data_IF_075884209245
#
_entry.id   IF_075884209245
#
_cell.length_a   1.000
_cell.length_b   1.000
_cell.length_c   1.000
_cell.angle_alpha   90.00
_cell.angle_beta   90.00
_cell.angle_gamma   90.00
#
_symmetry.space_group_name_H-M   'P 1'
#
loop_
_entity.id
_entity.type
_entity.pdbx_description
1 polymer ?
#
# COMPACT_ATOMS: atom_id res chain seq x y z
N UNK A 1 44.74 14.19 -0.57
CA UNK A 1 43.78 14.05 -0.56
C UNK A 1 42.99 12.68 -1.01
N UNK A 2 42.66 11.83 -0.98
CA UNK A 2 41.81 10.92 -2.16
C UNK A 2 40.80 11.34 -2.38
N UNK A 3 40.46 11.44 -3.29
CA UNK A 3 39.09 12.23 -4.23
C UNK A 3 37.85 10.75 -3.90
N UNK A 4 37.14 10.95 -3.09
CA UNK A 4 35.99 10.39 -2.46
C UNK A 4 34.87 9.75 -3.88
N UNK A 5 35.41 8.69 -5.06
CA UNK A 5 34.06 8.71 -6.17
C UNK A 5 32.82 8.14 -5.78
N UNK A 6 32.09 9.19 -5.82
CA UNK A 6 30.47 9.28 -5.65
C UNK A 6 30.47 8.48 -7.12
N UNK A 7 29.63 7.35 -6.45
CA UNK A 7 28.81 6.28 -6.99
C UNK A 7 27.52 6.49 -7.10
N UNK A 8 26.64 6.78 -8.49
CA UNK A 8 25.25 6.72 -8.59
C UNK A 8 24.58 5.33 -8.38
N UNK A 9 23.65 4.58 -7.03
CA UNK A 9 23.39 3.46 -7.15
C UNK A 9 21.40 3.54 -6.75
N UNK A 10 20.75 2.60 -7.93
CA UNK A 10 19.55 2.30 -7.85
C UNK A 10 19.01 1.66 -6.22
N UNK A 11 18.62 2.02 -5.31
CA UNK A 11 17.77 1.53 -4.56
C UNK A 11 16.49 0.42 -4.91
N UNK A 12 17.14 -0.24 -5.18
CA UNK A 12 16.05 -1.84 -5.32
C UNK A 12 15.50 -2.54 -4.23
N UNK A 13 14.17 -2.74 -3.96
CA UNK A 13 13.87 -3.72 -2.48
C UNK A 13 14.80 -5.05 -2.66
N UNK A 14 15.48 -5.60 -1.66
CA UNK A 14 16.08 -6.67 -1.13
C UNK A 14 14.87 -7.84 -1.33
N UNK A 15 15.00 -8.75 -1.17
CA UNK A 15 13.55 -10.11 -1.07
C UNK A 15 13.82 -9.96 0.57
N UNK A 16 12.03 -9.75 0.28
CA UNK A 16 10.90 -9.52 1.37
C UNK A 16 11.17 -10.36 2.51
N UNK A 17 12.64 -11.49 2.52
CA UNK A 17 12.49 -12.31 3.64
C UNK A 17 11.47 -12.63 4.63
N UNK A 18 11.38 -12.40 6.05
CA UNK A 18 10.41 -12.43 7.04
C UNK A 18 9.31 -11.10 7.15
N UNK A 19 9.27 -10.50 6.29
CA UNK A 19 8.80 -9.25 6.36
C UNK A 19 7.02 -9.29 6.25
N UNK A 20 6.47 -8.90 6.80
CA UNK A 20 5.43 -9.64 6.93
C UNK A 20 4.13 -8.29 5.96
N UNK A 21 3.42 -9.73 5.44
CA UNK A 21 2.37 -8.49 3.98
C UNK A 21 1.56 -8.60 4.62
N UNK A 22 0.42 -7.55 4.82
CA UNK A 22 -0.37 -7.22 5.48
C UNK A 22 -1.38 -7.15 4.08
N UNK A 23 -2.59 -7.32 4.28
CA UNK A 23 -4.01 -7.25 3.25
C UNK A 23 -4.11 -6.06 3.40
N UNK A 24 -4.99 -4.81 3.24
CA UNK A 24 -5.82 -3.88 3.58
C UNK A 24 -6.58 -3.48 2.04
N UNK A 25 -7.79 -3.06 2.16
CA UNK A 25 -8.92 -2.30 1.32
C UNK A 25 -9.29 -0.64 1.78
N UNK A 26 -8.52 -0.49 2.70
CA UNK A 26 -8.87 1.07 3.00
C UNK A 26 -7.29 1.48 3.52
N UNK A 27 -7.22 2.84 3.50
CA UNK A 27 -5.81 3.42 3.61
C UNK A 27 -6.23 4.83 4.48
N UNK A 28 -6.52 5.03 5.08
CA UNK A 28 -6.80 6.83 5.98
C UNK A 28 -5.00 7.57 5.45
N UNK A 29 -5.27 8.96 5.11
CA UNK A 29 -4.03 9.70 5.08
C UNK A 29 -4.38 10.86 6.48
N UNK A 30 -3.20 10.73 7.38
CA UNK A 30 -3.24 11.88 8.40
C UNK A 30 -1.51 12.82 7.73
N UNK A 31 -1.56 13.93 8.13
CA UNK A 31 -0.19 14.69 7.62
C UNK A 31 0.05 15.90 8.80
N UNK A 32 1.39 15.98 9.04
CA UNK A 32 2.16 17.19 9.23
C UNK A 32 2.79 17.97 8.11
N UNK A 33 3.10 19.31 8.73
CA UNK A 33 4.20 19.84 7.74
C UNK A 33 5.32 18.90 7.56
N UNK A 34 6.06 17.91 7.85
CA UNK A 34 6.76 17.09 7.85
C UNK A 34 6.84 15.99 7.29
N UNK A 35 5.57 15.10 7.63
CA UNK A 35 5.26 13.86 7.20
C UNK A 35 4.11 13.62 7.07
N UNK A 36 3.95 12.45 6.36
CA UNK A 36 2.35 11.34 6.16
C UNK A 36 2.00 10.48 6.53
N UNK A 37 1.26 10.12 7.42
CA UNK A 37 1.07 8.70 8.09
C UNK A 37 0.00 8.10 7.40
N UNK A 38 0.20 6.60 6.45
CA UNK A 38 -0.46 6.17 6.02
C UNK A 38 -1.13 4.79 6.98
N UNK A 39 -2.22 5.13 7.15
CA UNK A 39 -3.40 4.43 7.57
C UNK A 39 -3.88 2.99 7.21
N UNK A 40 -3.17 1.82 7.09
CA UNK A 40 -4.17 0.59 6.57
C UNK A 40 -4.84 0.10 7.08
N UNK A 41 -5.95 -0.25 6.83
CA UNK A 41 -7.31 -1.13 7.30
C UNK A 41 -7.48 -1.83 6.75
N UNK A 42 -8.38 -2.77 7.18
CA UNK A 42 -9.48 -3.76 6.52
C UNK A 42 -10.30 -3.74 7.24
N UNK A 43 -11.55 -3.16 6.60
CA UNK A 43 -12.73 -2.95 6.74
C UNK A 43 -13.57 -4.24 6.22
N UNK A 44 -14.29 -4.48 7.31
CA UNK A 44 -15.10 -5.71 7.06
C UNK A 44 -16.48 -5.02 6.63
N UNK A 45 -17.51 -5.45 5.89
CA UNK A 45 -19.14 -5.07 6.09
C UNK A 45 -19.33 -4.91 7.27
N UNK A 46 -20.36 -3.92 7.62
CA UNK A 46 -20.80 -3.79 8.51
C UNK A 46 -21.92 -4.58 9.11
N UNK A 47 -21.74 -5.02 10.57
CA UNK A 47 -22.82 -6.17 11.36
C UNK A 47 -23.87 -5.52 11.64
N UNK A 48 -25.20 -5.94 11.68
CA UNK A 48 -25.81 -5.32 12.12
C UNK A 48 -26.04 -4.40 13.16
N UNK A 49 -25.12 -5.25 14.51
CA UNK A 49 -24.78 -3.80 15.34
C UNK A 49 -23.84 -3.01 14.96
N UNK A 50 -23.12 -2.69 14.32
CA UNK A 50 -22.43 -1.82 13.69
C UNK A 50 -23.06 -0.86 12.79
N UNK A 51 -24.04 -1.28 11.91
CA UNK A 51 -24.82 -0.40 11.99
C UNK A 51 -25.65 0.71 12.86
N UNK A 52 -26.73 -0.18 13.66
CA UNK A 52 -27.14 0.52 14.68
C UNK A 52 -26.12 1.48 15.76
N UNK A 53 -24.72 1.57 15.71
CA UNK A 53 -23.70 2.18 16.85
C UNK A 53 -23.56 3.27 15.73
N UNK A 54 -23.54 3.08 14.21
CA UNK A 54 -22.99 4.04 13.17
C UNK A 54 -24.19 5.10 13.38
N UNK A 55 -25.47 4.74 13.39
CA UNK A 55 -26.55 5.18 13.06
C UNK A 55 -26.84 6.45 14.39
N UNK A 56 -26.13 6.35 15.12
CA UNK A 56 -25.63 7.54 16.12
C UNK A 56 -24.67 8.43 15.97
N UNK A 57 -23.73 7.61 15.50
CA UNK A 57 -22.33 8.54 15.43
C UNK A 57 -21.63 8.51 14.27
N UNK A 58 -22.02 8.18 13.27
CA UNK A 58 -21.51 7.91 11.89
C UNK A 58 -20.37 7.74 11.54
N UNK A 59 -19.48 7.01 12.72
CA UNK A 59 -18.25 6.43 12.22
C UNK A 59 -18.32 4.99 12.34
N UNK A 60 -17.72 4.06 11.12
CA UNK A 60 -17.60 2.86 11.32
C UNK A 60 -15.56 2.66 11.73
N UNK A 61 -15.29 2.13 12.93
CA UNK A 61 -14.14 1.61 13.24
C UNK A 61 -13.42 0.81 12.26
N UNK A 62 -12.77 0.35 11.87
CA UNK A 62 -11.78 -0.38 11.34
C UNK A 62 -11.03 -1.07 11.98
N UNK A 63 -9.69 -2.11 11.97
CA UNK A 63 -9.01 -2.59 12.47
C UNK A 63 -7.66 -1.98 11.57
N UNK A 64 -6.56 -1.46 12.20
CA UNK A 64 -5.38 -1.28 11.47
C UNK A 64 -4.84 -2.23 11.79
N UNK A 65 -3.86 -2.43 10.52
CA UNK A 65 -2.93 -3.50 9.93
C UNK A 65 -1.81 -3.08 9.68
N UNK A 66 -1.42 -2.04 9.39
CA UNK A 66 -0.38 -1.21 9.26
C UNK A 66 -0.51 0.25 9.28
N UNK A 67 0.76 0.96 10.19
CA UNK A 67 0.56 2.07 9.71
C UNK A 67 2.44 2.54 9.47
N UNK A 68 2.35 3.95 8.24
CA UNK A 68 3.54 3.65 8.01
C UNK A 68 3.65 5.25 7.53
N UNK A 69 4.91 5.69 8.25
CA UNK A 69 4.86 7.17 8.22
C UNK A 69 5.84 7.64 6.86
N UNK A 70 5.34 8.20 6.02
CA UNK A 70 6.84 8.88 4.91
C UNK A 70 7.04 10.62 5.29
N UNK A 71 8.26 10.55 4.79
CA UNK A 71 8.48 12.43 4.56
C UNK A 71 7.99 12.52 3.65
N UNK A 72 7.21 14.42 4.19
CA UNK A 72 6.98 14.92 2.77
C UNK A 72 6.96 15.03 1.32
N UNK A 73 8.94 15.40 1.62
CA UNK A 73 9.63 15.41 0.24
C UNK A 73 9.16 14.11 -0.45
N UNK A 74 9.33 12.69 0.10
CA UNK A 74 8.55 11.46 -0.58
C UNK A 74 7.55 11.35 -1.24
N UNK A 75 6.86 11.92 -1.04
CA UNK A 75 5.70 11.52 -1.08
C UNK A 75 4.87 11.89 -2.59
N UNK A 76 5.32 13.30 -3.48
CA UNK A 76 5.34 13.46 -4.78
C UNK A 76 5.76 12.46 -5.47
N UNK A 77 6.91 11.96 -5.27
CA UNK A 77 7.81 10.61 -5.89
C UNK A 77 6.62 9.22 -5.69
N UNK A 78 6.14 8.58 -4.23
CA UNK A 78 5.89 7.87 -4.40
C UNK A 78 3.82 8.10 -5.07
N UNK A 79 3.61 9.22 -5.41
CA UNK A 79 1.99 9.55 -6.03
C UNK A 79 2.88 8.92 -7.32
N UNK A 80 3.50 9.68 -8.21
CA UNK A 80 3.54 9.20 -9.39
C UNK A 80 4.04 8.03 -9.61
N UNK A 81 4.79 6.94 -8.78
CA UNK A 81 5.28 5.71 -9.17
C UNK A 81 4.00 5.15 -8.84
N UNK A 82 3.23 5.38 -8.03
CA UNK A 82 2.05 4.64 -8.19
C UNK A 82 1.01 4.96 -9.07
N UNK A 83 0.53 5.73 -9.59
CA UNK A 83 0.12 6.78 -10.87
C UNK A 83 0.73 5.34 -11.92
N UNK A 84 2.24 5.49 -12.00
CA UNK A 84 2.53 4.60 -13.40
C UNK A 84 2.14 2.83 -13.18
N UNK A 85 2.36 2.59 -12.17
CA UNK A 85 2.06 1.31 -12.03
C UNK A 85 0.73 0.80 -12.15
N UNK A 86 -0.17 1.60 -11.60
CA UNK A 86 -1.66 1.21 -11.95
C UNK A 86 -2.53 1.43 -14.00
N UNK A 87 -1.07 2.68 -14.58
CA UNK A 87 -1.43 2.63 -15.69
C UNK A 87 -0.90 1.54 -16.35
N UNK A 88 0.70 0.93 -16.00
CA UNK A 88 1.16 -0.50 -16.48
C UNK A 88 0.17 -1.72 -16.13
N UNK A 89 -0.31 -1.82 -15.20
CA UNK A 89 -1.25 -2.95 -14.72
C UNK A 89 -2.49 -2.96 -15.45
N UNK A 90 -3.10 -1.80 -15.74
CA UNK A 90 -4.48 -1.72 -16.73
C UNK A 90 -4.16 -1.72 -17.96
N UNK A 91 -3.33 -1.47 -18.50
CA UNK A 91 -2.52 -1.30 -19.67
C UNK A 91 -2.23 -3.70 -20.22
N UNK A 92 -1.76 -3.96 -19.05
CA UNK A 92 -1.22 -6.03 -19.33
C UNK A 92 -3.07 -6.10 -19.43
N UNK A 93 -3.03 -6.96 -20.51
CA UNK A 93 -4.33 -8.00 -20.65
C UNK A 93 -4.23 -9.10 -19.71
N UNK A 94 -5.44 -9.74 -19.23
CA UNK A 94 -4.99 -10.80 -17.65
C UNK A 94 -4.42 -11.77 -18.23
N UNK A 95 -3.39 -12.40 -17.87
CA UNK A 95 -2.41 -13.95 -18.08
C UNK A 95 -3.32 -14.77 -17.23
N UNK A 96 -4.54 -15.25 -18.80
CA UNK A 96 -5.13 -16.21 -18.48
C UNK A 96 -4.12 -17.44 -18.74
N UNK A 97 -3.76 -17.62 -17.93
CA UNK A 97 -2.66 -19.13 -18.22
C UNK A 97 -3.78 -20.13 -17.86
N UNK A 98 -4.37 -21.14 -18.33
CA UNK A 98 -5.36 -22.17 -18.25
C UNK A 98 -4.42 -23.07 -17.30
N UNK A 99 -5.05 -23.79 -16.75
CA UNK A 99 -4.21 -24.60 -15.52
C UNK A 99 -4.06 -25.54 -16.76
N UNK A 100 -2.16 -26.05 -16.98
CA UNK A 100 -2.33 -27.22 -17.68
C UNK A 100 -1.94 -28.25 -16.03
N UNK A 101 -3.39 -28.80 -16.87
CA UNK A 101 -3.39 -30.36 -16.48
C UNK A 101 -4.22 -30.87 -17.28
N UNK A 102 -3.92 -31.96 -18.27
CA UNK A 102 -3.34 -33.54 -17.78
C UNK A 102 -2.39 -34.05 -18.29
N UNK A 103 -1.91 -34.81 -17.40
CA UNK A 103 -1.07 -36.20 -17.68
C UNK A 103 -2.03 -36.57 -18.87
N UNK A 104 -0.80 -37.22 -19.62
CA UNK A 104 -1.24 -38.94 -20.06
C UNK A 104 -0.07 -39.15 -21.04
#
# INVERSE_FOLDING_TARGET
>A
MAERKQINFTVVPGEPGDAPRFYSNFCALSHTPYDFTLTFCEVQPPTESDVRRAETNRQLRAPVRAQIVVPAQFIPNLIAALQNHLRNFSESPPKVTPPRDAVH
#
